data_IF_880264228480
#
_entry.id   IF_880264228480
#
_cell.length_a   1.000
_cell.length_b   1.000
_cell.length_c   1.000
_cell.angle_alpha   90.00
_cell.angle_beta   90.00
_cell.angle_gamma   90.00
#
_symmetry.space_group_name_H-M   'P 1'
#
loop_
_entity.id
_entity.type
_entity.pdbx_description
1 polymer ?
#
# COMPACT_ATOMS: atom_id res chain seq x y z
N UNK A 1 15.93 12.49 -11.95
CA UNK A 1 15.47 11.89 -12.82
C UNK A 1 15.23 11.00 -11.56
N UNK A 2 14.41 10.09 -12.11
CA UNK A 2 13.81 9.04 -11.07
C UNK A 2 14.69 7.62 -11.55
N UNK A 3 14.95 6.67 -10.82
CA UNK A 3 15.14 5.47 -11.14
C UNK A 3 14.33 4.32 -10.57
N UNK A 4 14.03 3.58 -11.15
CA UNK A 4 12.79 2.69 -11.14
C UNK A 4 13.47 1.29 -10.69
N UNK A 5 13.74 0.55 -9.59
CA UNK A 5 14.01 -0.79 -9.42
C UNK A 5 12.89 -1.62 -9.37
N UNK A 6 12.92 -2.50 -9.42
CA UNK A 6 11.69 -3.22 -9.57
C UNK A 6 11.52 -4.57 -7.95
N UNK A 7 11.66 -3.67 -7.14
CA UNK A 7 11.98 -4.45 -5.75
C UNK A 7 11.46 -3.66 -4.58
N UNK A 8 10.87 -4.10 -3.63
CA UNK A 8 9.99 -3.15 -2.41
C UNK A 8 11.46 -2.76 -1.69
N UNK A 9 10.73 -1.58 -0.99
CA UNK A 9 11.58 -1.04 -0.08
C UNK A 9 12.04 -1.47 1.23
N UNK A 10 11.19 -2.33 1.54
CA UNK A 10 10.86 -3.41 2.99
C UNK A 10 10.07 -4.68 2.38
N UNK A 11 10.92 -6.06 2.79
CA UNK A 11 10.23 -7.37 2.87
C UNK A 11 8.97 -7.18 3.22
N UNK A 12 7.80 -7.88 2.63
CA UNK A 12 6.46 -8.19 2.84
C UNK A 12 6.54 -9.14 3.07
N UNK A 13 5.93 -10.26 4.23
CA UNK A 13 5.62 -11.61 3.94
C UNK A 13 3.92 -11.51 4.31
N UNK A 14 2.69 -11.70 3.50
CA UNK A 14 1.83 -11.96 3.74
C UNK A 14 1.25 -13.83 4.06
N UNK A 15 1.62 -13.74 5.13
CA UNK A 15 1.52 -15.26 5.75
C UNK A 15 0.00 -16.20 5.42
N UNK A 16 -1.39 -15.06 5.64
CA UNK A 16 -2.62 -15.63 5.32
C UNK A 16 -3.82 -14.12 4.79
N UNK A 17 -4.50 -14.84 3.81
CA UNK A 17 -5.24 -14.09 3.50
C UNK A 17 -6.15 -13.04 4.08
N UNK A 18 -6.10 -11.69 3.84
CA UNK A 18 -7.61 -10.94 5.19
C UNK A 18 -7.63 -9.94 4.21
N UNK A 19 -9.08 -10.29 3.45
CA UNK A 19 -9.76 -9.28 2.57
C UNK A 19 -10.34 -7.92 3.24
N UNK A 20 -10.20 -7.91 4.19
CA UNK A 20 -11.20 -7.12 5.51
C UNK A 20 -9.66 -5.92 5.69
N UNK A 21 -9.19 -6.29 5.97
CA UNK A 21 -7.61 -5.94 6.23
C UNK A 21 -7.21 -5.19 4.57
N UNK A 22 -7.02 -6.27 3.67
CA UNK A 22 -7.01 -5.68 2.95
C UNK A 22 -7.42 -4.12 1.95
N UNK A 23 -8.63 -3.85 2.67
CA UNK A 23 -9.72 -2.99 2.01
C UNK A 23 -9.39 -1.97 2.67
N UNK A 24 -8.89 -1.87 4.18
CA UNK A 24 -8.55 -0.78 5.07
C UNK A 24 -7.04 -0.49 4.18
N UNK A 25 -6.16 -1.00 3.91
CA UNK A 25 -4.71 -0.66 3.47
C UNK A 25 -5.27 -0.08 2.34
N UNK A 26 -6.08 -0.16 0.88
CA UNK A 26 -6.19 0.36 0.01
C UNK A 26 -6.79 1.57 -0.13
N UNK A 27 -7.52 1.86 1.35
CA UNK A 27 -8.18 2.90 1.45
C UNK A 27 -7.01 4.34 1.94
N UNK A 28 -5.69 3.80 2.20
CA UNK A 28 -4.76 4.83 2.18
C UNK A 28 -3.25 5.13 0.82
N UNK A 29 -3.97 4.23 -0.06
CA UNK A 29 -3.10 4.75 -1.16
C UNK A 29 -3.99 5.61 -2.15
N UNK A 30 -5.68 5.35 -1.72
CA UNK A 30 -6.69 6.54 -3.01
C UNK A 30 -7.79 6.59 -2.21
N UNK A 31 -8.14 7.02 -0.85
CA UNK A 31 -8.74 7.57 0.23
C UNK A 31 -8.71 8.66 0.12
N UNK A 32 -9.63 9.39 0.56
CA UNK A 32 -9.97 11.17 0.80
C UNK A 32 -8.74 11.68 1.80
N UNK A 33 -8.22 10.98 2.45
CA UNK A 33 -6.70 11.01 3.74
C UNK A 33 -6.10 12.22 2.52
N UNK A 34 -5.86 11.93 1.35
CA UNK A 34 -5.28 12.88 0.36
C UNK A 34 -5.64 14.10 0.09
N UNK A 35 -7.10 14.17 0.19
CA UNK A 35 -7.72 15.24 -0.32
C UNK A 35 -8.09 16.62 0.70
N UNK A 36 -7.42 16.61 2.08
CA UNK A 36 -8.47 16.91 3.26
C UNK A 36 -6.84 18.25 3.89
N UNK A 37 -5.64 18.21 3.29
CA UNK A 37 -4.41 18.78 3.30
C UNK A 37 -4.82 20.57 2.88
#
# INVERSE_FOLDING_TARGET
MFVYEKKLQYPVKIKNVNPKLASIIISQYGGPYFIKL
#
